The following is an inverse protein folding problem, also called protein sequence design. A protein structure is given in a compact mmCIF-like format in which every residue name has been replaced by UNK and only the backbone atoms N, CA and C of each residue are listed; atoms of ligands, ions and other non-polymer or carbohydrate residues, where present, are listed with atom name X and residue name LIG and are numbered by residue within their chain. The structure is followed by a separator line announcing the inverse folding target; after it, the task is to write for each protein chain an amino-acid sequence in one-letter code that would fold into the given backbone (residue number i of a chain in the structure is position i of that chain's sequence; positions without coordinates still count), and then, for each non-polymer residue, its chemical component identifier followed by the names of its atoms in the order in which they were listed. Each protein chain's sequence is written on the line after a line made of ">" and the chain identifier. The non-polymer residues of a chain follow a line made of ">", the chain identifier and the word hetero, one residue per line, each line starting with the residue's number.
data_IF_090272735685
#
_entry.id   IF_090272735685
#
_cell.length_a   1.000
_cell.length_b   1.000
_cell.length_c   1.000
_cell.angle_alpha   90.00
_cell.angle_beta   90.00
_cell.angle_gamma   90.00
#
_symmetry.space_group_name_H-M   'P 1'
#
loop_
_entity.id
_entity.type
_entity.pdbx_description
1 polymer ?
#
# COMPACT_ATOMS: atom_id res chain seq x y z
N UNK A 1 7.00 12.48 22.33
CA UNK A 1 7.40 10.88 21.62
C UNK A 1 6.38 10.08 21.54
N UNK A 2 6.37 9.36 23.18
CA UNK A 2 5.15 8.35 23.36
C UNK A 2 3.60 8.69 22.91
N UNK A 3 3.47 9.86 23.11
CA UNK A 3 2.11 10.45 22.92
C UNK A 3 1.68 10.19 20.91
N UNK A 4 2.53 10.65 20.54
CA UNK A 4 3.04 10.75 19.12
C UNK A 4 3.02 9.33 18.64
N UNK A 5 3.81 8.24 18.83
CA UNK A 5 3.64 6.70 18.47
C UNK A 5 2.15 6.33 19.14
N UNK A 6 1.63 6.43 19.68
CA UNK A 6 0.27 5.74 20.07
C UNK A 6 -0.76 6.09 19.56
N UNK A 7 -0.80 7.75 19.17
CA UNK A 7 -1.04 8.49 17.90
C UNK A 7 -1.23 7.63 16.55
N UNK A 8 -0.16 7.36 16.02
CA UNK A 8 0.45 7.08 15.06
C UNK A 8 -0.26 5.39 15.27
N UNK A 9 -0.02 4.35 15.81
CA UNK A 9 0.32 2.95 15.92
C UNK A 9 -1.65 2.84 16.08
N UNK A 10 -2.39 3.63 16.61
CA UNK A 10 -3.93 3.64 17.14
C UNK A 10 -4.56 3.38 15.87
N UNK A 11 -4.75 4.56 15.32
CA UNK A 11 -5.07 4.89 13.75
C UNK A 11 -4.60 3.93 12.90
N UNK A 12 -3.15 3.62 12.58
CA UNK A 12 -3.04 2.32 12.30
C UNK A 12 -3.77 1.14 11.89
N UNK A 13 -4.64 1.20 12.94
CA UNK A 13 -4.96 -0.36 13.26
C UNK A 13 -5.97 -0.58 12.10
N UNK A 14 -6.54 -1.75 11.57
CA UNK A 14 -6.99 -1.95 10.53
C UNK A 14 -8.40 -1.69 10.59
N UNK A 15 -8.99 -1.58 11.88
CA UNK A 15 -10.30 -1.47 12.20
C UNK A 15 -10.41 0.44 11.65
N UNK A 16 -9.84 1.04 12.08
CA UNK A 16 -9.65 2.64 12.11
C UNK A 16 -9.06 3.19 10.35
N UNK A 17 -7.97 2.39 10.20
CA UNK A 17 -7.62 2.29 8.52
C UNK A 17 -8.48 2.20 8.15
N UNK A 18 -9.42 1.03 7.66
CA UNK A 18 -10.86 0.99 6.85
C UNK A 18 -12.01 1.59 6.95
N UNK A 19 -11.83 2.14 8.13
CA UNK A 19 -13.30 2.98 8.65
C UNK A 19 -13.17 4.66 8.59
N UNK A 20 -11.85 4.85 8.75
CA UNK A 20 -11.66 6.51 8.52
C UNK A 20 -10.12 6.62 7.62
N UNK A 21 -9.88 6.19 6.21
CA UNK A 21 -8.49 6.74 6.02
C UNK A 21 -8.23 7.64 6.05
N UNK A 22 -8.66 9.21 6.09
CA UNK A 22 -8.17 10.33 6.12
C UNK A 22 -7.55 10.42 7.58
N UNK A 23 -8.54 10.30 8.97
CA UNK A 23 -7.47 10.14 9.91
C UNK A 23 -6.40 9.11 10.31
N UNK A 24 -6.81 7.70 9.24
CA UNK A 24 -5.49 7.47 9.64
C UNK A 24 -3.85 8.32 8.54
N UNK A 25 -4.12 8.71 8.02
CA UNK A 25 -3.63 9.57 6.97
C UNK A 25 -2.91 10.66 7.62
N UNK A 26 -3.74 11.94 8.22
CA UNK A 26 -3.22 12.61 9.07
C UNK A 26 -2.26 12.35 10.45
N UNK A 27 -2.80 11.47 11.51
CA UNK A 27 -2.15 10.96 12.44
C UNK A 27 -1.26 9.86 11.77
N UNK A 28 -0.54 9.55 10.34
CA UNK A 28 0.72 9.13 9.88
C UNK A 28 1.75 9.80 9.86
N UNK A 29 1.27 11.11 9.42
CA UNK A 29 2.20 12.14 9.25
C UNK A 29 3.10 12.43 10.05
N UNK A 30 2.35 12.41 11.29
CA UNK A 30 2.99 12.80 12.58
C UNK A 30 4.76 12.40 12.68
N UNK A 31 4.80 11.62 11.68
CA UNK A 31 6.54 10.62 11.31
C UNK A 31 7.35 11.18 11.79
N UNK A 32 6.97 12.76 10.68
CA UNK A 32 8.10 13.70 10.34
C UNK A 32 8.53 14.25 12.06
N UNK A 33 7.42 14.91 12.56
CA UNK A 33 7.72 15.32 13.98
C UNK A 33 8.34 14.35 14.85
N UNK A 34 7.79 12.83 14.90
CA UNK A 34 8.20 12.60 15.80
C UNK A 34 9.82 11.62 15.45
N UNK A 35 10.52 12.40 14.19
CA UNK A 35 12.16 12.03 13.50
C UNK A 35 12.08 13.04 13.59
N UNK A 36 12.00 14.56 14.05
CA UNK A 36 12.68 15.71 14.69
C UNK A 36 12.81 15.49 16.06
N UNK A 37 12.04 15.02 16.80
CA UNK A 37 12.07 14.93 18.16
C UNK A 37 12.93 13.72 18.18
N UNK A 38 13.46 12.88 17.46
CA UNK A 38 13.95 11.66 17.62
C UNK A 38 15.29 12.43 17.52
N UNK A 39 15.69 13.55 16.69
CA UNK A 39 17.31 14.06 16.71
C UNK A 39 17.46 14.96 17.52
N UNK A 40 16.59 15.68 18.35
CA UNK A 40 16.53 16.44 19.35
C UNK A 40 16.54 16.09 20.97
N UNK A 41 15.82 14.68 21.31
CA UNK A 41 15.69 14.51 22.00
C UNK A 41 17.00 13.51 22.96
N UNK A 42 18.31 12.94 22.14
CA UNK A 42 19.45 12.56 22.51
C UNK A 42 20.51 13.83 22.47
N UNK A 43 20.05 14.65 22.53
CA UNK A 43 20.96 16.65 22.47
C UNK A 43 21.12 16.98 24.01
N UNK A 44 20.41 16.36 25.14
CA UNK A 44 20.02 16.87 26.30
C UNK A 44 21.91 15.80 26.99
N UNK A 45 22.37 15.23 26.47
CA UNK A 45 23.46 14.08 27.08
C UNK A 45 23.21 13.20 28.23
N UNK A 46 21.94 13.30 28.80
CA UNK A 46 21.62 13.05 29.87
C UNK A 46 22.64 11.37 30.11
N UNK A 47 22.28 10.57 29.25
CA UNK A 47 23.45 9.67 29.04
C UNK A 47 24.67 9.94 29.28
N UNK A 48 25.27 9.43 30.19
CA UNK A 48 26.81 9.78 30.45
C UNK A 48 27.51 7.92 30.38
N UNK A 49 29.11 8.36 30.20
CA UNK A 49 29.09 7.07 29.98
C UNK A 49 31.29 7.14 30.80
N UNK A 50 31.36 6.89 32.11
CA UNK A 50 32.47 6.85 32.83
C UNK A 50 34.27 6.36 31.47
N UNK A 51 34.74 7.45 31.05
CA UNK A 51 35.91 7.12 30.18
C UNK A 51 37.12 6.92 31.44
N UNK A 52 37.41 7.59 32.41
CA UNK A 52 38.48 7.33 33.25
C UNK A 52 38.41 5.42 33.97
N UNK A 53 37.88 4.46 33.30
CA UNK A 53 37.62 3.09 33.82
C UNK A 53 39.38 2.69 34.50
N UNK A 54 39.85 3.09 33.88
CA UNK A 54 41.84 2.67 34.30
C UNK A 54 42.45 3.22 35.73
N UNK A 55 41.57 4.71 35.81
CA UNK A 55 42.04 5.41 36.88
C UNK A 55 41.03 5.29 38.24
N UNK A 56 39.71 4.90 38.04
CA UNK A 56 38.76 4.75 38.68
C UNK A 56 37.68 3.86 38.43
N UNK A 57 37.93 2.90 38.69
CA UNK A 57 37.49 1.16 38.73
C UNK A 57 36.20 1.28 39.29
N UNK A 58 35.05 0.58 38.43
CA UNK A 58 33.48 0.27 39.44
C UNK A 58 33.85 -0.21 40.86
N UNK A 59 33.66 0.52 42.29
CA UNK A 59 33.97 -0.14 43.46
C UNK A 59 35.20 0.33 44.20
N UNK A 60 36.34 0.82 43.21
CA UNK A 60 37.19 1.54 44.15
C UNK A 60 36.66 2.56 45.08
N UNK A 61 38.13 2.67 46.23
CA UNK A 61 37.68 3.08 47.04
C UNK A 61 38.70 4.69 47.16
N UNK A 62 37.92 6.02 47.11
CA UNK A 62 38.65 7.40 47.67
C UNK A 62 39.70 7.03 48.58
N UNK A 63 40.63 7.39 48.58
CA UNK A 63 41.92 8.20 49.61
C UNK A 63 41.04 9.32 50.22
N UNK A 64 40.39 9.47 51.16
CA UNK A 64 39.92 10.66 51.31
C UNK A 64 41.03 11.26 52.42
N UNK A 65 41.96 11.84 52.29
CA UNK A 65 43.12 12.58 52.86
C UNK A 65 42.66 13.32 54.00
N UNK A 66 43.00 12.02 54.86
CA UNK A 66 43.43 12.35 56.40
C UNK A 66 44.49 12.98 56.65
N UNK A 67 44.72 14.06 56.30
CA UNK A 67 46.44 14.64 56.60
C UNK A 67 45.97 16.35 56.44
N UNK A 68 45.80 16.62 57.78
CA UNK A 68 46.30 18.02 58.59
C UNK A 68 47.68 18.39 57.56
N UNK A 69 47.37 19.39 56.98
CA UNK A 69 48.58 20.69 56.74
C UNK A 69 47.86 21.89 56.59
N UNK A 70 48.82 22.46 57.84
CA UNK A 70 48.35 23.95 58.07
C UNK A 70 49.22 24.50 56.94
N UNK A 71 48.53 25.10 55.65
CA UNK A 71 48.96 26.05 54.70
C UNK A 71 47.61 27.06 54.47
N UNK A 72 48.20 27.92 55.28
CA UNK A 72 47.48 29.04 54.60
C UNK A 72 47.78 29.90 53.38
N UNK A 73 46.81 29.85 52.16
CA UNK A 73 46.69 30.73 51.45
C UNK A 73 45.48 31.54 51.17
N UNK A 74 45.35 32.68 51.47
CA UNK A 74 44.54 33.29 51.15
C UNK A 74 43.99 33.28 49.48
N UNK A 75 42.49 32.81 49.11
CA UNK A 75 41.83 33.22 47.75
C UNK A 75 40.49 34.04 48.27
N UNK A 76 40.39 35.33 48.07
CA UNK A 76 39.23 35.90 48.36
C UNK A 76 38.12 35.79 47.54
N UNK A 77 37.57 35.17 48.12
CA UNK A 77 36.14 34.42 48.00
C UNK A 77 34.92 35.77 47.28
N UNK A 78 34.70 36.51 46.74
CA UNK A 78 33.44 37.47 46.50
C UNK A 78 31.93 36.09 46.99
N UNK A 79 31.14 36.85 47.50
CA UNK A 79 29.86 36.61 48.27
C UNK A 79 29.00 36.09 46.47
N UNK A 80 28.58 35.00 46.39
CA UNK A 80 27.34 34.21 45.92
C UNK A 80 26.05 34.40 46.88
N UNK A 81 24.83 34.64 46.44
CA UNK A 81 23.52 34.82 47.34
C UNK A 81 23.16 33.69 47.81
N UNK A 82 22.97 34.03 49.33
CA UNK A 82 22.30 32.61 49.74
C UNK A 82 20.82 31.68 48.81
N UNK A 83 20.92 30.59 48.80
CA UNK A 83 19.36 30.53 48.42
C UNK A 83 18.58 29.68 49.94
N UNK A 84 17.40 30.12 50.09
CA UNK A 84 16.95 29.49 51.12
C UNK A 84 16.57 28.43 51.69
N UNK A 85 16.56 28.90 52.97
CA UNK A 85 16.65 27.61 54.17
C UNK A 85 15.47 26.76 53.85
N UNK A 86 15.66 25.17 53.39
CA UNK A 86 14.60 24.17 53.49
C UNK A 86 14.57 23.68 55.10
N UNK A 87 13.90 23.52 55.54
CA UNK A 87 13.75 22.83 56.60
C UNK A 87 13.00 21.36 56.54
N UNK A 88 13.82 20.66 56.33
CA UNK A 88 13.52 18.85 56.79
C UNK A 88 14.69 17.91 57.79
N UNK A 89 13.64 17.99 58.92
CA UNK A 89 14.27 16.98 59.91
C UNK A 89 14.54 16.11 59.58
N UNK A 90 15.58 15.32 59.69
CA UNK A 90 15.59 13.93 60.27
C UNK A 90 17.12 13.84 60.88
N UNK A 91 17.48 13.73 62.20
CA UNK A 91 18.75 13.07 62.05
C UNK A 91 18.88 11.52 61.40
N UNK A 92 19.90 11.32 60.78
CA UNK A 92 20.40 9.79 60.46
C UNK A 92 21.40 9.39 61.68
N UNK A 93 20.70 8.23 62.82
CA UNK A 93 21.96 7.39 63.19
C UNK A 93 23.11 7.60 62.32
N UNK A 94 24.47 7.73 62.94
CA UNK A 94 25.19 7.40 62.20
C UNK A 94 25.12 5.79 61.95
N UNK A 95 25.97 5.37 60.72
CA UNK A 95 25.70 4.13 60.58
C UNK A 95 26.68 3.48 60.88
N UNK A 96 26.54 2.22 62.06
CA UNK A 96 27.78 1.46 62.47
C UNK A 96 28.47 0.70 61.26
N UNK A 97 29.61 0.49 61.39
CA UNK A 97 30.31 0.45 59.84
C UNK A 97 30.20 -1.29 59.63
N UNK A 98 29.28 -1.19 58.65
CA UNK A 98 29.10 -2.45 58.29
C UNK A 98 30.43 -3.29 56.81
N UNK A 99 30.52 -4.33 57.41
CA UNK A 99 31.49 -4.80 56.75
C UNK A 99 31.07 -4.51 55.18
N UNK A 100 32.47 -4.19 54.68
CA UNK A 100 32.80 -3.89 53.49
C UNK A 100 32.01 -5.34 51.98
N UNK A 101 31.24 -5.00 51.41
CA UNK A 101 30.64 -5.78 50.45
C UNK A 101 31.85 -6.54 49.43
N UNK A 102 32.05 -7.92 49.41
CA UNK A 102 32.98 -8.73 48.72
C UNK A 102 33.25 -8.74 47.28
N UNK A 103 33.88 -7.68 46.79
CA UNK A 103 34.43 -7.47 45.45
C UNK A 103 35.26 -6.22 45.31
N UNK A 104 35.87 -6.11 46.50
CA UNK A 104 37.47 -4.77 46.27
C UNK A 104 38.33 -4.77 46.24
N UNK A 105 38.79 -6.13 45.73
CA UNK A 105 40.32 -7.01 46.19
C UNK A 105 40.58 -7.31 44.82
N UNK A 106 41.92 -6.87 44.50
CA UNK A 106 42.90 -7.48 43.50
C UNK A 106 42.62 -9.06 43.46
N UNK A 107 43.30 -9.42 42.54
CA UNK A 107 43.71 -11.05 42.17
C UNK A 107 44.65 -11.66 43.72
N UNK A 108 45.34 -10.37 44.21
CA UNK A 108 46.33 -10.73 45.42
C UNK A 108 45.85 -9.81 46.93
N UNK A 109 44.68 -9.95 47.00
CA UNK A 109 43.14 -9.79 48.00
C UNK A 109 44.04 -7.55 48.31
N UNK A 110 44.13 -7.48 48.39
CA UNK A 110 44.39 -5.90 47.90
C UNK A 110 43.21 -5.17 47.83
N UNK A 111 42.91 -3.79 48.57
CA UNK A 111 41.87 -3.07 48.13
C UNK A 111 42.15 -2.18 47.48
N UNK A 112 41.33 -2.12 46.07
CA UNK A 112 41.83 -1.16 44.99
C UNK A 112 41.40 0.13 44.86
N UNK A 113 42.17 1.19 45.03
CA UNK A 113 42.40 2.52 45.54
C UNK A 113 42.29 3.44 44.04
N UNK A 114 40.82 4.28 44.23
CA UNK A 114 40.92 5.36 43.38
C UNK A 114 42.22 6.10 43.03
N UNK A 115 42.60 6.12 41.75
CA UNK A 115 44.15 6.93 41.22
C UNK A 115 43.63 8.48 41.62
N UNK A 116 42.07 9.07 40.99
CA UNK A 116 41.67 9.86 40.74
C UNK A 116 39.95 10.17 41.23
N UNK A 117 39.29 11.40 40.50
CA UNK A 117 37.79 11.28 40.61
C UNK A 117 37.23 10.18 39.38
N UNK A 118 36.20 10.04 39.21
CA UNK A 118 35.28 9.78 38.27
C UNK A 118 34.76 10.41 37.56
N UNK A 119 35.46 10.75 35.92
CA UNK A 119 35.17 11.82 34.63
C UNK A 119 34.10 11.16 34.20
N UNK A 120 32.56 11.64 34.02
CA UNK A 120 31.50 11.43 33.25
C UNK A 120 31.74 12.19 31.88
N UNK A 121 31.73 11.76 30.61
CA UNK A 121 31.27 12.10 29.31
C UNK A 121 29.68 12.18 29.10
N UNK A 122 29.24 12.72 27.88
CA UNK A 122 28.15 12.22 27.11
C UNK A 122 28.67 11.87 26.48
N UNK A 123 27.69 10.30 26.02
CA UNK A 123 27.39 9.87 24.87
C UNK A 123 27.55 10.11 23.27
N UNK A 124 28.37 10.37 22.63
CA UNK A 124 28.61 10.86 20.82
C UNK A 124 26.69 10.62 20.68
N UNK A 125 25.66 11.91 19.99
CA UNK A 125 24.73 11.58 19.63
C UNK A 125 24.70 10.37 18.23
N UNK A 126 24.25 9.53 17.92
CA UNK A 126 24.53 8.70 16.69
C UNK A 126 23.03 8.44 15.96
N UNK A 127 22.19 8.55 16.67
CA UNK A 127 20.96 8.81 16.22
C UNK A 127 20.60 9.54 14.48
N UNK A 128 21.03 10.22 14.20
CA UNK A 128 20.72 11.40 13.04
C UNK A 128 21.64 10.17 11.53
N UNK A 129 22.91 9.43 11.93
CA UNK A 129 23.66 8.80 11.23
C UNK A 129 22.47 7.43 10.58
N UNK A 130 21.70 6.95 11.13
CA UNK A 130 20.81 6.11 10.77
C UNK A 130 19.24 6.85 10.33
N UNK A 131 18.92 8.20 11.11
CA UNK A 131 17.57 8.92 10.65
C UNK A 131 18.21 9.52 9.09
N UNK A 132 19.36 10.16 8.61
CA UNK A 132 19.79 11.05 7.63
C UNK A 132 19.50 10.55 6.18
N UNK A 133 20.09 9.03 5.86
CA UNK A 133 20.29 8.75 4.86
C UNK A 133 19.24 7.99 4.53
N UNK A 134 18.14 7.06 5.15
CA UNK A 134 16.92 6.69 4.61
C UNK A 134 15.77 8.02 4.44
N UNK A 135 16.06 8.82 5.41
CA UNK A 135 15.30 9.95 5.38
C UNK A 135 15.45 10.63 3.37
N UNK A 136 16.09 11.19 3.37
CA UNK A 136 17.17 11.78 1.99
C UNK A 136 16.54 10.97 1.12
N UNK A 137 16.75 9.27 1.26
CA UNK A 137 15.86 8.55 0.27
C UNK A 137 14.74 8.64 0.16
N UNK A 138 14.07 8.46 0.85
CA UNK A 138 12.82 8.82 0.90
C UNK A 138 11.92 10.40 0.20
N UNK A 139 12.79 11.46 0.77
CA UNK A 139 12.71 12.71 0.33
C UNK A 139 13.07 12.92 -0.98
N UNK A 140 14.29 12.24 -2.02
CA UNK A 140 14.23 12.24 -3.11
C UNK A 140 13.25 11.48 -4.16
N UNK A 141 13.14 10.01 -3.48
CA UNK A 141 11.48 9.29 -3.97
C UNK A 141 10.28 10.46 -4.38
N UNK A 142 10.22 10.89 -3.15
CA UNK A 142 8.99 12.17 -2.93
C UNK A 142 9.13 12.92 -3.89
N UNK A 143 10.33 13.33 -3.82
CA UNK A 143 10.83 14.52 -5.01
C UNK A 143 10.59 14.49 -6.31
N UNK A 144 10.79 13.15 -6.63
CA UNK A 144 11.03 12.34 -7.78
C UNK A 144 9.12 11.67 -8.07
N UNK A 145 8.48 11.61 -7.59
CA UNK A 145 7.15 11.10 -8.01
C UNK A 145 6.32 12.60 -8.27
N UNK A 146 6.44 13.48 -7.13
CA UNK A 146 5.81 14.72 -7.51
C UNK A 146 6.07 15.37 -8.54
N UNK A 147 7.65 15.91 -9.17
CA UNK A 147 8.06 16.09 -10.41
C UNK A 147 7.40 15.31 -11.59
N UNK A 148 7.35 13.77 -11.40
CA UNK A 148 6.39 12.89 -12.68
C UNK A 148 4.73 13.34 -12.44
N UNK A 149 4.28 13.21 -11.57
CA UNK A 149 3.04 13.43 -11.29
C UNK A 149 2.04 14.30 -11.13
N UNK A 150 3.24 15.26 -11.50
CA UNK A 150 2.61 17.21 -11.70
C UNK A 150 2.03 17.41 -12.82
N UNK A 151 1.82 16.48 -14.28
CA UNK A 151 1.27 16.46 -15.33
C UNK A 151 -0.51 16.50 -15.04
N UNK A 152 -1.32 17.48 -15.21
CA UNK A 152 -2.98 17.19 -15.23
C UNK A 152 -3.68 16.16 -16.10
N UNK A 153 -4.21 15.64 -15.69
CA UNK A 153 -5.13 14.71 -17.25
C UNK A 153 -6.69 14.96 -16.63
N UNK A 154 -6.67 15.63 -18.40
CA UNK A 154 -8.09 16.50 -18.75
C UNK A 154 -9.61 15.23 -18.95
N UNK A 155 -10.47 15.07 -18.07
CA UNK A 155 -11.76 14.23 -18.19
C UNK A 155 -12.57 14.84 -19.45
N UNK A 156 -12.39 13.65 -20.50
CA UNK A 156 -12.83 13.96 -21.80
C UNK A 156 -14.64 13.00 -21.71
N UNK A 157 -15.03 12.15 -21.12
CA UNK A 157 -15.99 11.60 -20.59
C UNK A 157 -16.26 11.03 -19.17
N UNK A 158 -17.38 10.92 -19.12
CA UNK A 158 -18.07 9.93 -18.32
C UNK A 158 -19.36 9.09 -18.22
N UNK A 159 -19.07 7.75 -18.20
CA UNK A 159 -20.19 6.93 -18.36
C UNK A 159 -20.40 6.30 -17.08
N UNK A 160 -22.03 6.20 -16.33
CA UNK A 160 -22.07 5.40 -15.38
C UNK A 160 -22.68 3.92 -15.70
N UNK A 161 -22.14 2.98 -15.26
CA UNK A 161 -22.75 1.47 -15.26
C UNK A 161 -23.48 0.71 -13.65
N UNK A 162 -24.04 -0.09 -14.17
CA UNK A 162 -24.81 -0.74 -12.80
C UNK A 162 -23.45 -1.19 -11.65
N UNK A 163 -24.32 -1.38 -10.44
CA UNK A 163 -23.13 -1.57 -9.18
C UNK A 163 -22.25 -0.41 -8.96
N UNK A 164 -22.78 0.66 -9.02
CA UNK A 164 -21.98 1.72 -8.85
C UNK A 164 -20.68 2.18 -8.97
N UNK A 165 -20.78 1.47 -10.72
CA UNK A 165 -19.45 1.35 -11.43
C UNK A 165 -19.59 2.73 -12.07
N UNK A 166 -18.57 3.97 -12.27
CA UNK A 166 -17.92 4.71 -13.04
C UNK A 166 -17.00 4.43 -13.74
N UNK A 167 -16.86 4.64 -15.23
CA UNK A 167 -15.96 5.24 -16.02
C UNK A 167 -15.12 6.13 -16.38
N UNK A 168 -14.37 6.60 -16.32
CA UNK A 168 -13.74 8.08 -16.40
C UNK A 168 -13.07 7.94 -17.29
N UNK A 169 -13.34 8.56 -18.81
CA UNK A 169 -12.46 8.22 -19.65
C UNK A 169 -11.42 9.97 -19.28
N UNK A 170 -10.05 9.63 -19.48
CA UNK A 170 -8.86 10.72 -19.61
C UNK A 170 -8.18 10.39 -20.62
N UNK A 171 -7.56 12.00 -20.90
CA UNK A 171 -6.37 12.54 -21.70
C UNK A 171 -5.35 13.27 -20.90
N UNK A 172 -4.37 12.46 -21.45
CA UNK A 172 -2.90 13.24 -21.48
C UNK A 172 -1.48 13.16 -21.95
N UNK A 173 -1.07 14.23 -21.98
CA UNK A 173 -0.11 14.52 -22.73
C UNK A 173 1.13 13.40 -22.90
N UNK A 174 1.51 12.80 -23.83
CA UNK A 174 2.93 11.96 -24.04
C UNK A 174 2.32 10.30 -23.17
N UNK A 175 1.27 10.42 -22.69
CA UNK A 175 1.06 8.99 -22.23
C UNK A 175 0.83 8.20 -22.85
N UNK A 176 1.64 6.81 -22.45
CA UNK A 176 1.48 5.59 -23.26
C UNK A 176 1.42 4.52 -21.97
N UNK A 177 0.28 3.68 -22.39
CA UNK A 177 0.70 2.41 -21.59
C UNK A 177 0.12 1.29 -22.40
N UNK A 178 0.61 0.23 -21.42
CA UNK A 178 0.40 -1.05 -22.06
C UNK A 178 -1.15 -1.72 -21.23
N UNK A 179 -1.76 -3.14 -21.96
CA UNK A 179 -3.12 -3.62 -21.03
C UNK A 179 -2.10 -4.19 -19.81
N UNK A 180 -3.32 -3.77 -18.87
CA UNK A 180 -2.63 -4.41 -17.43
C UNK A 180 -1.94 -3.75 -16.67
N UNK A 181 -1.68 -2.76 -16.93
CA UNK A 181 -1.39 -1.54 -16.13
C UNK A 181 -2.06 -0.88 -15.29
N UNK A 182 -1.85 -0.29 -14.18
CA UNK A 182 -2.39 0.84 -13.26
C UNK A 182 -2.01 1.70 -13.24
N UNK A 183 -2.86 3.25 -12.45
CA UNK A 183 -2.35 4.86 -12.50
C UNK A 183 -2.73 4.66 -11.21
N UNK A 184 -1.98 5.94 -10.81
CA UNK A 184 -1.98 6.28 -9.59
C UNK A 184 -3.21 7.64 -9.73
N UNK A 185 -4.33 7.78 -9.11
CA UNK A 185 -4.82 9.19 -9.31
C UNK A 185 -5.08 9.73 -8.14
N UNK A 186 -4.54 11.17 -7.96
CA UNK A 186 -5.03 12.36 -7.09
C UNK A 186 -6.38 13.11 -7.64
N UNK A 187 -7.42 13.50 -6.87
CA UNK A 187 -8.34 14.56 -7.03
C UNK A 187 -7.96 15.27 -5.96
N UNK A 188 -7.66 16.87 -5.97
CA UNK A 188 -7.07 17.52 -5.16
C UNK A 188 -8.42 18.41 -5.05
N UNK A 189 -10.16 18.40 -5.05
CA UNK A 189 -10.76 18.77 -5.09
C UNK A 189 -11.77 18.18 -3.83
N UNK A 190 -11.16 16.37 -3.77
CA UNK A 190 -11.22 15.31 -2.99
C UNK A 190 -10.67 15.27 -1.71
N UNK A 191 -9.33 15.88 -1.83
CA UNK A 191 -8.37 15.17 -0.83
C UNK A 191 -6.59 15.62 -1.72
N UNK A 192 -5.85 16.68 -1.00
CA UNK A 192 -4.70 17.12 -2.10
C UNK A 192 -3.76 16.15 -1.80
N UNK A 193 -3.62 15.62 -0.98
CA UNK A 193 -2.46 14.25 -0.22
C UNK A 193 -2.80 12.96 -0.39
N UNK A 194 -4.10 12.22 -0.95
CA UNK A 194 -4.41 10.96 -1.33
C UNK A 194 -4.21 10.68 -2.67
N UNK A 195 -3.57 10.06 -3.13
CA UNK A 195 -3.38 8.60 -4.16
C UNK A 195 -3.76 7.19 -4.34
N UNK A 196 -4.52 7.07 -5.11
CA UNK A 196 -5.29 5.73 -5.58
C UNK A 196 -5.26 5.45 -6.47
N UNK A 197 -4.61 3.54 -6.77
CA UNK A 197 -4.43 2.67 -7.57
C UNK A 197 -5.87 2.70 -8.72
N UNK A 198 -5.57 2.62 -9.73
CA UNK A 198 -6.71 2.03 -10.71
C UNK A 198 -5.89 1.74 -11.91
N UNK A 199 -6.32 0.26 -11.93
CA UNK A 199 -6.04 -0.25 -13.46
C UNK A 199 -6.70 0.20 -14.79
N UNK A 200 -5.69 0.40 -15.73
CA UNK A 200 -6.43 1.00 -17.32
C UNK A 200 -7.10 0.44 -17.74
N UNK A 201 -8.49 0.44 -17.74
CA UNK A 201 -9.38 -0.82 -18.32
C UNK A 201 -9.25 -0.83 -20.46
N UNK A 202 -9.07 0.66 -20.51
CA UNK A 202 -8.58 1.04 -21.91
C UNK A 202 -7.25 2.50 -22.22
N UNK A 203 -6.19 1.62 -23.22
CA UNK A 203 -4.92 1.93 -23.17
C UNK A 203 -5.37 2.88 -24.24
N UNK A 204 -4.61 4.08 -24.40
CA UNK A 204 -4.10 4.99 -25.55
C UNK A 204 -3.45 4.34 -26.42
N UNK A 205 -4.01 4.56 -27.63
CA UNK A 205 -3.44 4.21 -29.32
C UNK A 205 -3.19 5.42 -29.74
N UNK A 206 -2.52 5.03 -31.21
CA UNK A 206 -1.82 6.44 -31.93
C UNK A 206 -3.17 6.52 -32.93
N UNK A 207 -4.37 6.33 -32.69
CA UNK A 207 -5.15 7.24 -33.48
C UNK A 207 -6.28 7.70 -32.38
N UNK A 208 -6.11 7.37 -30.97
CA UNK A 208 -6.90 7.52 -29.72
C UNK A 208 -6.24 7.72 -28.74
N UNK A 209 -5.97 8.83 -27.65
CA UNK A 209 -5.03 9.65 -26.72
C UNK A 209 -5.88 9.47 -25.48
N UNK A 210 -7.00 8.79 -25.93
CA UNK A 210 -7.43 8.62 -24.56
C UNK A 210 -7.53 7.14 -24.22
N UNK A 211 -7.85 7.61 -22.40
CA UNK A 211 -7.42 5.95 -21.76
C UNK A 211 -8.59 6.27 -20.46
N UNK A 212 -9.19 5.06 -20.57
CA UNK A 212 -10.07 4.56 -19.42
C UNK A 212 -9.80 4.03 -18.34
N UNK A 213 -10.42 4.49 -16.80
CA UNK A 213 -10.51 3.67 -15.74
C UNK A 213 -11.50 3.57 -15.14
N UNK A 214 -11.73 2.43 -14.70
CA UNK A 214 -13.57 2.18 -13.79
C UNK A 214 -13.21 2.17 -12.45
N UNK A 215 -13.97 2.85 -11.84
CA UNK A 215 -14.11 3.12 -10.11
C UNK A 215 -15.25 2.59 -9.51
N UNK A 216 -15.53 2.11 -8.60
CA UNK A 216 -16.67 1.16 -7.80
C UNK A 216 -16.55 2.28 -6.18
N UNK A 217 -17.72 2.88 -6.26
CA UNK A 217 -18.33 3.49 -5.07
C UNK A 217 -17.65 2.49 -3.41
N UNK A 218 -16.35 2.09 -3.63
CA UNK A 218 -16.16 1.11 -2.19
C UNK A 218 -15.11 2.08 -1.49
N UNK A 219 -15.90 3.16 -0.37
CA UNK A 219 -14.85 3.70 0.66
C UNK A 219 -14.85 5.32 0.38
N UNK A 220 -14.21 6.10 1.51
CA UNK A 220 -14.79 7.20 1.51
C UNK A 220 -14.06 8.35 0.30
N UNK A 221 -13.06 7.74 0.41
CA UNK A 221 -12.48 8.71 -1.05
C UNK A 221 -13.12 8.38 -2.99
N UNK A 222 -13.47 7.31 -3.33
CA UNK A 222 -13.80 6.91 -4.13
C UNK A 222 -15.59 7.23 -4.51
N UNK A 223 -16.34 7.59 -2.92
CA UNK A 223 -17.36 7.83 -2.74
C UNK A 223 -17.74 9.10 -2.76
N UNK A 224 -16.52 9.82 -2.56
CA UNK A 224 -16.22 11.42 -2.79
C UNK A 224 -16.12 11.95 -3.94
N UNK A 225 -15.08 11.28 -4.48
CA UNK A 225 -14.60 11.46 -6.18
C UNK A 225 -16.23 10.96 -6.84
N UNK A 226 -16.96 9.55 -6.57
CA UNK A 226 -18.19 9.78 -7.01
C UNK A 226 -19.29 10.62 -7.52
N UNK A 227 -19.27 11.36 -5.99
CA UNK A 227 -20.50 12.60 -6.21
C UNK A 227 -19.80 13.77 -6.94
N UNK A 228 -18.56 13.94 -6.57
CA UNK A 228 -17.79 15.22 -7.64
C UNK A 228 -18.46 14.78 -9.08
N UNK A 229 -17.72 13.84 -9.57
CA UNK A 229 -18.34 13.27 -11.30
C UNK A 229 -19.80 12.96 -11.82
N UNK A 230 -20.28 13.01 -10.71
CA UNK A 230 -21.83 12.54 -11.09
C UNK A 230 -22.21 13.90 -9.90
N UNK A 231 -22.76 15.00 -9.92
CA UNK A 231 -23.59 15.70 -8.94
C UNK A 231 -24.80 15.50 -9.14
N UNK A 232 -25.72 15.07 -8.23
CA UNK A 232 -27.17 14.96 -8.07
C UNK A 232 -27.71 16.22 -9.46
N UNK A 233 -27.81 15.70 -10.40
CA UNK A 233 -28.48 16.81 -11.25
C UNK A 233 -30.48 17.39 -10.02
N UNK A 234 -30.50 18.21 -9.53
CA UNK A 234 -31.61 18.66 -9.18
C UNK A 234 -32.28 18.75 -10.01
N UNK A 235 -33.98 18.32 -9.79
CA UNK A 235 -34.87 18.39 -11.16
C UNK A 235 -35.61 20.04 -11.42
N UNK A 236 -35.19 20.67 -11.15
CA UNK A 236 -35.27 21.90 -10.84
C UNK A 236 -34.76 22.59 -12.01
N UNK A 237 -34.39 22.27 -13.27
CA UNK A 237 -33.84 23.01 -14.10
C UNK A 237 -34.08 22.00 -15.52
N UNK A 238 -35.26 21.88 -16.11
CA UNK A 238 -35.78 21.35 -17.29
C UNK A 238 -35.66 22.19 -18.79
N UNK A 239 -34.44 23.46 -18.38
CA UNK A 239 -34.57 24.41 -19.31
C UNK A 239 -33.45 24.50 -20.47
N UNK A 240 -32.41 23.79 -19.88
CA UNK A 240 -31.09 23.90 -20.91
C UNK A 240 -30.58 22.78 -21.14
N UNK A 241 -30.33 22.64 -22.74
CA UNK A 241 -29.90 21.37 -22.91
C UNK A 241 -28.45 20.92 -22.08
N UNK A 242 -28.33 19.67 -21.60
CA UNK A 242 -27.49 19.10 -21.11
C UNK A 242 -26.10 19.21 -20.59
N UNK A 243 -25.42 20.14 -22.03
CA UNK A 243 -24.30 20.71 -22.29
C UNK A 243 -24.10 21.88 -21.32
N UNK A 244 -24.79 22.05 -20.37
CA UNK A 244 -24.51 23.06 -19.80
C UNK A 244 -22.77 22.66 -18.64
N UNK A 245 -21.85 23.31 -18.61
CA UNK A 245 -20.54 22.93 -18.69
C UNK A 245 -20.49 22.37 -16.81
N UNK A 246 -20.56 20.95 -17.60
CA UNK A 246 -20.02 20.26 -16.20
C UNK A 246 -18.58 20.53 -16.09
N UNK A 247 -18.52 21.69 -15.33
CA UNK A 247 -16.88 21.81 -14.70
C UNK A 247 -16.24 20.57 -13.97
N UNK A 248 -15.83 19.53 -14.62
CA UNK A 248 -14.98 18.56 -13.95
C UNK A 248 -14.32 18.74 -13.32
N UNK A 249 -14.01 17.96 -12.04
CA UNK A 249 -12.30 18.17 -10.75
C UNK A 249 -11.46 18.02 -12.08
N UNK A 250 -10.34 18.37 -11.61
CA UNK A 250 -8.83 18.46 -11.90
C UNK A 250 -8.35 16.72 -11.74
N UNK A 251 -8.09 15.91 -12.11
CA UNK A 251 -6.93 14.83 -12.03
C UNK A 251 -5.78 14.94 -12.08
N UNK A 252 -5.07 14.68 -11.03
CA UNK A 252 -3.62 14.44 -11.73
C UNK A 252 -3.40 12.53 -11.58
N UNK A 253 -2.80 12.43 -12.47
CA UNK A 253 -2.52 10.60 -12.95
C UNK A 253 -0.89 10.17 -12.95
N UNK A 254 -0.43 9.92 -11.93
CA UNK A 254 0.92 9.00 -11.99
C UNK A 254 0.61 7.72 -12.44
N UNK A 255 1.86 7.35 -13.10
CA UNK A 255 2.08 6.28 -13.85
C UNK A 255 2.76 5.84 -15.60
N UNK A 256 2.51 5.24 -16.22
CA UNK A 256 1.92 3.61 -15.76
C UNK A 256 2.65 3.18 -14.95
N UNK A 257 2.14 2.34 -14.33
CA UNK A 257 2.72 1.26 -13.36
C UNK A 257 2.52 -0.10 -13.54
N UNK A 258 3.40 -0.81 -14.11
CA UNK A 258 3.44 -2.70 -14.15
C UNK A 258 2.79 -3.34 -13.39
N UNK A 259 2.01 -4.43 -13.88
CA UNK A 259 1.17 -5.75 -12.98
C UNK A 259 1.64 -6.76 -13.63
N UNK A 260 1.24 -7.98 -12.79
CA UNK A 260 1.55 -9.28 -12.97
C UNK A 260 0.43 -9.74 -14.42
N UNK A 261 -0.82 -8.57 -14.45
CA UNK A 261 -1.50 -8.58 -15.93
C UNK A 261 -0.83 -8.58 -17.11
N UNK A 262 -0.16 -7.53 -17.07
CA UNK A 262 0.94 -7.42 -18.51
C UNK A 262 1.27 -8.86 -19.17
N UNK A 263 1.69 -9.76 -18.36
CA UNK A 263 2.14 -11.01 -18.51
C UNK A 263 1.17 -12.27 -19.38
N UNK A 264 -0.30 -11.43 -19.49
CA UNK A 264 -1.18 -12.60 -20.19
C UNK A 264 -0.85 -12.45 -21.57
N UNK A 265 -0.28 -11.54 -22.10
CA UNK A 265 0.19 -12.11 -23.83
C UNK A 265 1.52 -13.00 -23.78
N UNK A 266 2.29 -13.47 -22.61
CA UNK A 266 3.52 -14.23 -22.88
C UNK A 266 3.41 -15.55 -22.73
N UNK A 267 1.75 -15.67 -22.26
CA UNK A 267 1.61 -17.84 -22.42
C UNK A 267 0.80 -17.83 -23.34
N UNK A 268 1.11 -19.45 -23.82
CA UNK A 268 0.39 -19.64 -25.33
C UNK A 268 -1.39 -20.24 -24.65
N UNK A 269 -1.45 -20.46 -23.19
CA UNK A 269 -2.65 -20.09 -22.51
C UNK A 269 -2.72 -19.66 -21.63
N UNK A 270 -3.78 -18.70 -20.91
CA UNK A 270 -3.97 -18.00 -19.89
C UNK A 270 -5.35 -17.90 -19.25
N UNK A 271 -5.16 -18.01 -17.96
CA UNK A 271 -6.43 -18.57 -17.21
C UNK A 271 -6.27 -17.38 -16.26
N UNK A 272 -7.57 -15.91 -16.72
CA UNK A 272 -8.03 -15.22 -15.97
C UNK A 272 -8.89 -15.19 -15.00
N UNK A 273 -9.03 -14.45 -13.54
CA UNK A 273 -9.55 -14.92 -12.61
C UNK A 273 -10.26 -14.10 -11.87
N UNK A 274 -11.45 -13.42 -12.16
CA UNK A 274 -12.14 -12.24 -11.59
C UNK A 274 -12.56 -12.49 -10.51
N UNK A 275 -12.33 -11.41 -9.09
CA UNK A 275 -14.19 -11.48 -8.44
C UNK A 275 -14.47 -10.02 -8.22
N UNK A 276 -15.56 -9.52 -8.29
CA UNK A 276 -16.03 -8.45 -8.44
C UNK A 276 -15.78 -6.88 -9.46
N UNK A 277 -15.01 -6.22 -8.90
CA UNK A 277 -14.40 -4.80 -9.61
C UNK A 277 -12.85 -5.82 -9.97
N UNK A 278 -12.69 -6.81 -9.83
CA UNK A 278 -10.94 -7.36 -10.34
C UNK A 278 -11.18 -7.72 -11.38
N UNK A 279 -12.13 -7.65 -12.38
CA UNK A 279 -12.37 -7.74 -13.44
C UNK A 279 -11.47 -6.92 -14.48
N UNK A 280 -11.39 -5.11 -13.92
CA UNK A 280 -10.69 -4.07 -14.54
C UNK A 280 -9.25 -4.64 -15.17
N UNK A 281 -8.57 -5.06 -14.36
CA UNK A 281 -7.20 -5.72 -15.51
C UNK A 281 -7.43 -6.67 -16.49
N UNK A 282 -8.45 -7.50 -16.35
CA UNK A 282 -8.59 -8.31 -17.72
C UNK A 282 -9.91 -7.72 -19.06
N UNK A 283 -10.29 -6.67 -18.26
CA UNK A 283 -10.95 -5.69 -19.20
C UNK A 283 -9.99 -4.76 -20.30
N UNK A 284 -9.18 -4.56 -19.82
CA UNK A 284 -7.76 -3.98 -20.47
C UNK A 284 -7.85 -5.14 -21.58
N UNK A 285 -7.07 -6.02 -21.12
CA UNK A 285 -6.36 -7.62 -21.82
C UNK A 285 -7.58 -8.02 -23.16
N UNK A 286 -8.70 -7.28 -22.90
CA UNK A 286 -10.23 -7.80 -23.66
C UNK A 286 -9.90 -6.73 -24.90
N UNK A 287 -10.11 -5.25 -24.41
CA UNK A 287 -10.38 -4.61 -24.62
C UNK A 287 -9.19 -4.16 -25.78
N UNK A 288 -7.73 -4.34 -25.80
CA UNK A 288 -6.90 -4.75 -26.15
C UNK A 288 -6.72 -5.82 -27.16
N UNK A 289 -7.12 -6.94 -26.79
CA UNK A 289 -7.54 -7.73 -27.99
C UNK A 289 -8.74 -7.71 -29.33
N UNK A 290 -9.23 -7.02 -28.94
CA UNK A 290 -10.65 -6.58 -29.62
C UNK A 290 -10.24 -5.37 -30.52
N UNK A 291 -9.52 -4.31 -30.17
CA UNK A 291 -8.98 -3.44 -31.17
C UNK A 291 -7.63 -3.96 -32.20
N UNK A 292 -6.54 -4.99 -31.52
CA UNK A 292 -5.56 -5.40 -32.19
C UNK A 292 -5.93 -6.56 -33.34
N UNK A 293 -6.62 -7.20 -32.64
CA UNK A 293 -7.17 -8.60 -33.28
C UNK A 293 -6.33 -10.51 -32.48
N UNK A 294 -7.35 -11.07 -32.39
CA UNK A 294 -6.99 -12.35 -31.71
C UNK A 294 -5.70 -13.11 -32.38
N UNK A 295 -4.82 -12.17 -33.25
CA UNK A 295 -3.55 -12.48 -33.96
C UNK A 295 -2.57 -12.10 -33.76
N UNK A 296 -2.53 -10.82 -33.21
CA UNK A 296 -1.55 -9.98 -33.02
C UNK A 296 -0.44 -10.47 -31.60
N UNK A 297 -1.09 -11.70 -31.13
CA UNK A 297 -0.45 -12.59 -29.37
C UNK A 297 0.02 -13.59 -29.74
N UNK A 298 0.99 -13.78 -28.98
CA UNK A 298 1.24 -15.34 -28.19
C UNK A 298 0.20 -16.39 -27.57
N UNK A 299 -0.83 -15.35 -27.61
CA UNK A 299 -1.93 -16.31 -27.04
C UNK A 299 -2.96 -17.34 -27.74
N UNK A 300 -2.99 -18.33 -27.24
CA UNK A 300 -3.70 -19.24 -28.37
C UNK A 300 -5.10 -19.32 -27.60
N UNK A 301 -5.17 -19.56 -26.28
CA UNK A 301 -6.46 -19.62 -25.83
C UNK A 301 -6.73 -18.99 -24.26
N UNK A 302 -7.12 -18.16 -24.31
CA UNK A 302 -8.07 -17.35 -22.75
C UNK A 302 -8.99 -17.93 -22.15
N UNK A 303 -9.18 -18.15 -20.79
CA UNK A 303 -10.42 -18.76 -19.81
C UNK A 303 -10.04 -17.78 -18.84
N UNK A 304 -11.69 -17.00 -19.20
CA UNK A 304 -12.14 -16.11 -18.90
C UNK A 304 -13.29 -16.66 -17.50
N UNK A 305 -12.52 -16.83 -16.06
CA UNK A 305 -13.42 -16.65 -14.90
C UNK A 305 -14.06 -15.95 -14.04
N UNK A 306 -15.11 -15.06 -14.31
CA UNK A 306 -15.26 -14.13 -13.26
C UNK A 306 -16.72 -14.29 -12.33
N UNK A 307 -16.48 -14.00 -11.28
CA UNK A 307 -17.28 -13.81 -9.96
C UNK A 307 -18.30 -12.88 -9.29
N UNK A 308 -19.13 -13.29 -9.45
CA UNK A 308 -19.81 -11.58 -9.17
C UNK A 308 -21.12 -12.05 -8.38
N UNK A 309 -21.45 -11.34 -7.38
CA UNK A 309 -22.78 -11.56 -6.58
C UNK A 309 -24.10 -11.19 -7.26
N UNK A 310 -23.72 -10.04 -7.95
CA UNK A 310 -24.85 -9.29 -8.56
C UNK A 310 -24.83 -9.63 -10.32
N UNK A 311 -26.28 -9.86 -10.90
CA UNK A 311 -26.24 -10.86 -12.90
C UNK A 311 -25.99 -8.94 -13.48
N UNK A 312 -26.47 -7.49 -12.71
CA UNK A 312 -25.84 -6.14 -13.48
C UNK A 312 -24.57 -6.05 -13.37
N UNK A 313 -23.67 -6.35 -12.43
CA UNK A 313 -22.06 -6.45 -12.68
C UNK A 313 -21.54 -7.28 -13.85
N UNK A 314 -22.17 -8.02 -14.61
CA UNK A 314 -21.43 -8.42 -15.69
C UNK A 314 -21.84 -7.55 -16.84
N UNK A 315 -23.17 -6.53 -17.08
CA UNK A 315 -23.71 -5.80 -18.16
C UNK A 315 -22.44 -4.97 -18.60
N UNK A 316 -21.64 -4.22 -17.98
CA UNK A 316 -20.68 -3.04 -18.17
C UNK A 316 -19.88 -3.62 -19.12
N UNK A 317 -19.02 -5.14 -19.14
CA UNK A 317 -18.26 -5.70 -19.72
C UNK A 317 -18.91 -6.71 -20.80
N UNK A 318 -20.08 -7.06 -20.93
CA UNK A 318 -20.96 -7.61 -21.44
C UNK A 318 -20.65 -7.51 -23.13
N UNK A 319 -20.72 -6.18 -23.83
CA UNK A 319 -20.49 -6.03 -25.28
C UNK A 319 -19.42 -6.40 -25.24
N UNK A 320 -18.45 -6.33 -25.16
CA UNK A 320 -16.94 -6.12 -25.24
C UNK A 320 -16.83 -8.23 -25.20
N UNK A 321 -17.20 -8.65 -24.13
CA UNK A 321 -17.26 -10.24 -24.33
C UNK A 321 -17.82 -10.49 -25.51
N UNK A 322 -19.15 -10.50 -25.86
CA UNK A 322 -19.40 -10.94 -27.18
C UNK A 322 -18.88 -10.20 -28.40
N UNK A 323 -18.85 -8.77 -28.61
CA UNK A 323 -17.84 -8.75 -29.92
C UNK A 323 -16.51 -9.41 -29.98
N UNK A 324 -15.58 -9.69 -28.99
CA UNK A 324 -14.51 -10.42 -28.94
C UNK A 324 -14.83 -11.74 -29.34
N UNK A 325 -15.80 -12.31 -28.72
CA UNK A 325 -16.22 -13.89 -28.97
C UNK A 325 -16.83 -13.74 -30.78
N UNK A 326 -17.45 -13.19 -31.26
CA UNK A 326 -17.58 -12.74 -32.51
C UNK A 326 -16.44 -12.56 -33.36
N UNK A 327 -15.58 -11.86 -33.32
CA UNK A 327 -14.16 -11.96 -34.03
C UNK A 327 -13.67 -12.78 -33.96
N UNK A 328 -13.41 -13.63 -32.83
CA UNK A 328 -12.84 -14.80 -32.69
C UNK A 328 -13.36 -15.69 -33.87
N UNK A 329 -15.24 -15.67 -33.57
CA UNK A 329 -15.86 -16.43 -34.76
C UNK A 329 -14.99 -16.56 -36.22
N UNK A 330 -15.39 -15.00 -36.93
CA UNK A 330 -14.81 -14.68 -37.63
C UNK A 330 -13.76 -14.95 -38.20
N UNK A 331 -12.58 -14.98 -37.26
CA UNK A 331 -10.98 -15.15 -37.31
C UNK A 331 -10.69 -16.28 -37.57
N UNK A 332 -11.70 -17.24 -37.59
CA UNK A 332 -11.96 -18.89 -37.34
C UNK A 332 -10.97 -19.97 -36.33
N UNK A 333 -11.25 -18.96 -34.89
CA UNK A 333 -10.89 -19.37 -33.52
C UNK A 333 -11.89 -19.35 -32.78
N UNK A 334 -13.13 -20.21 -32.81
CA UNK A 334 -13.98 -19.74 -32.01
C UNK A 334 -13.65 -20.36 -30.40
N UNK A 335 -12.60 -21.43 -30.28
CA UNK A 335 -11.99 -21.73 -29.07
C UNK A 335 -11.00 -20.97 -28.39
N UNK A 336 -11.05 -19.87 -28.92
CA UNK A 336 -10.00 -18.31 -28.64
C UNK A 336 -10.17 -18.58 -26.91
N UNK A 337 -11.72 -18.17 -27.16
CA UNK A 337 -12.01 -16.93 -25.55
C UNK A 337 -12.90 -18.16 -25.42
N UNK A 338 -12.83 -18.61 -23.94
CA UNK A 338 -13.52 -19.07 -22.74
C UNK A 338 -14.31 -18.69 -21.90
N UNK A 339 -15.93 -18.74 -21.86
CA UNK A 339 -15.93 -17.55 -20.42
C UNK A 339 -16.90 -18.45 -19.27
N UNK A 340 -16.27 -18.35 -18.29
CA UNK A 340 -17.40 -18.72 -17.14
C UNK A 340 -17.61 -17.69 -16.32
N UNK A 341 -19.22 -17.50 -16.41
CA UNK A 341 -19.68 -17.04 -15.30
C UNK A 341 -20.47 -16.93 -14.26
N UNK A 342 -19.76 -16.67 -12.96
CA UNK A 342 -20.26 -17.09 -11.65
C UNK A 342 -20.87 -16.54 -10.91
N UNK A 343 -22.50 -16.47 -10.60
CA UNK A 343 -23.70 -16.14 -10.33
C UNK A 343 -23.45 -16.09 -8.49
N UNK A 344 -23.00 -15.57 -7.54
CA UNK A 344 -22.94 -16.47 -6.06
C UNK A 344 -24.04 -15.89 -5.21
N UNK A 345 -24.99 -14.79 -5.22
CA UNK A 345 -26.14 -14.40 -4.54
C UNK A 345 -27.37 -14.13 -5.11
N UNK A 346 -27.56 -13.80 -6.61
CA UNK A 346 -29.02 -13.51 -7.19
C UNK A 346 -28.72 -14.74 -8.43
N UNK A 347 -30.55 -14.75 -8.09
CA UNK A 347 -30.51 -15.75 -8.85
C UNK A 347 -31.60 -15.61 -10.03
N UNK A 348 -31.64 -14.18 -10.16
CA UNK A 348 -32.19 -13.73 -11.15
C UNK A 348 -31.32 -13.45 -12.51
N UNK A 349 -31.62 -14.20 -13.39
CA UNK A 349 -30.76 -14.55 -14.52
C UNK A 349 -31.36 -14.01 -15.90
N UNK A 350 -32.56 -12.97 -15.49
CA UNK A 350 -33.56 -12.41 -16.98
C UNK A 350 -33.17 -11.85 -17.29
N UNK A 351 -32.04 -10.41 -16.74
CA UNK A 351 -31.55 -9.50 -17.31
C UNK A 351 -30.89 -9.60 -18.73
N UNK A 352 -30.01 -10.90 -18.31
CA UNK A 352 -28.59 -11.14 -19.43
C UNK A 352 -29.55 -11.65 -20.47
N UNK A 353 -31.00 -12.66 -20.10
CA UNK A 353 -31.30 -13.42 -21.21
C UNK A 353 -31.42 -13.20 -22.02
N UNK A 354 -32.53 -11.43 -21.91
CA UNK A 354 -32.86 -10.24 -23.13
C UNK A 354 -31.77 -10.39 -23.86
N UNK A 355 -30.91 -9.67 -22.84
CA UNK A 355 -29.75 -8.35 -23.90
C UNK A 355 -28.68 -9.28 -24.53
N UNK A 356 -27.85 -10.02 -23.90
CA UNK A 356 -26.96 -10.77 -24.03
C UNK A 356 -27.18 -12.27 -24.05
N UNK A 357 -28.24 -13.06 -24.92
CA UNK A 357 -28.40 -14.44 -24.81
C UNK A 357 -27.17 -15.80 -24.58
N UNK A 358 -25.45 -15.15 -25.71
CA UNK A 358 -24.96 -15.48 -25.58
C UNK A 358 -24.10 -16.31 -24.48
N UNK A 359 -24.10 -14.78 -23.58
CA UNK A 359 -23.77 -14.60 -21.82
C UNK A 359 -24.21 -15.31 -20.99
N UNK A 360 -25.54 -15.36 -21.29
CA UNK A 360 -26.46 -16.20 -20.76
C UNK A 360 -26.60 -17.79 -20.65
N UNK A 361 -25.98 -18.41 -21.58
CA UNK A 361 -25.35 -19.74 -21.36
C UNK A 361 -24.16 -20.03 -20.76
N UNK A 362 -23.55 -19.00 -20.34
CA UNK A 362 -22.14 -19.17 -19.72
C UNK A 362 -22.20 -18.69 -18.45
N UNK A 363 -23.43 -18.48 -17.70
CA UNK A 363 -23.68 -18.41 -16.31
C UNK A 363 -24.14 -19.80 -15.50
N UNK A 364 -23.32 -19.84 -14.44
CA UNK A 364 -23.14 -20.74 -13.67
C UNK A 364 -23.75 -19.92 -12.20
N UNK A 365 -24.57 -20.73 -11.31
CA UNK A 365 -25.43 -20.16 -10.12
C UNK A 365 -24.40 -21.35 -9.03
N UNK A 366 -24.22 -20.22 -8.21
CA UNK A 366 -23.05 -20.75 -7.02
C UNK A 366 -21.91 -20.60 -7.36
N UNK A 367 -20.82 -21.12 -6.12
CA UNK A 367 -19.00 -20.71 -6.27
C UNK A 367 -18.54 -21.36 -7.01
N UNK A 368 -17.32 -21.22 -7.88
CA UNK A 368 -16.83 -22.23 -8.78
C UNK A 368 -16.24 -23.36 -8.44
N UNK A 369 -15.99 -24.18 -8.79
CA UNK A 369 -15.55 -26.01 -8.40
C UNK A 369 -14.12 -25.50 -8.89
N UNK A 370 -13.49 -24.89 -8.07
CA UNK A 370 -11.89 -24.65 -8.43
C UNK A 370 -11.58 -26.08 -8.94
N UNK A 371 -11.51 -27.10 -8.33
CA UNK A 371 -10.63 -28.39 -8.64
C UNK A 371 -11.28 -29.06 -10.23
N UNK A 372 -12.36 -28.89 -10.11
CA UNK A 372 -12.89 -29.55 -11.39
C UNK A 372 -12.49 -28.43 -12.76
N UNK A 373 -12.70 -27.11 -12.55
CA UNK A 373 -12.41 -25.92 -13.97
C UNK A 373 -10.82 -26.34 -14.14
N UNK A 374 -9.95 -26.40 -12.56
CA UNK A 374 -8.55 -26.89 -13.15
C UNK A 374 -8.20 -28.26 -13.74
N UNK A 375 -9.02 -29.17 -13.43
CA UNK A 375 -8.17 -30.50 -14.20
C UNK A 375 -9.10 -30.48 -15.96
N UNK A 376 -10.27 -29.49 -15.86
CA UNK A 376 -10.46 -29.82 -17.40
C UNK A 376 -9.77 -28.17 -17.85
N UNK A 377 -9.34 -27.47 -17.76
CA UNK A 377 -8.19 -27.14 -18.39
C UNK A 377 -6.65 -27.32 -18.28
N UNK A 378 -6.56 -28.18 -17.32
CA UNK A 378 -5.23 -29.66 -17.86
C UNK A 378 -5.55 -30.16 -18.77
N UNK A 379 -6.86 -30.89 -18.76
CA UNK A 379 -7.29 -31.93 -20.06
C UNK A 379 -6.97 -31.38 -20.98
N UNK A 380 -7.50 -30.11 -21.53
CA UNK A 380 -7.87 -29.61 -22.61
C UNK A 380 -6.65 -28.98 -23.30
N UNK A 381 -5.51 -28.73 -22.47
CA UNK A 381 -4.22 -27.92 -22.56
C UNK A 381 -3.14 -29.22 -21.99
N UNK A 382 -2.84 -30.49 -22.47
CA UNK A 382 -1.93 -31.25 -21.87
C UNK A 382 -0.40 -30.79 -21.78
N UNK A 383 0.40 -30.62 -20.86
CA UNK A 383 2.01 -30.66 -21.15
C UNK A 383 2.30 -29.12 -21.80
N UNK A 384 1.64 -28.28 -21.05
CA UNK A 384 1.39 -26.77 -21.05
C UNK A 384 1.58 -26.27 -20.16
N UNK A 385 2.59 -25.30 -20.58
CA UNK A 385 2.66 -23.95 -19.22
C UNK A 385 1.24 -22.86 -18.99
N UNK A 386 0.34 -22.90 -18.26
CA UNK A 386 -0.83 -21.78 -18.22
C UNK A 386 -0.30 -20.82 -17.46
N UNK A 387 -0.45 -19.40 -17.40
CA UNK A 387 -0.72 -18.75 -17.17
C UNK A 387 -1.76 -18.30 -16.06
N UNK A 388 -1.55 -18.20 -15.00
CA UNK A 388 -3.22 -18.42 -13.80
C UNK A 388 -2.84 -16.78 -13.19
N UNK A 389 -3.99 -15.82 -13.60
CA UNK A 389 -3.62 -14.13 -13.18
C UNK A 389 -5.23 -14.63 -12.53
N UNK A 390 -5.03 -13.98 -10.98
CA UNK A 390 -5.94 -13.79 -10.12
C UNK A 390 -6.08 -12.42 -9.93
N UNK A 391 -7.52 -11.47 -9.65
CA UNK A 391 -7.62 -10.48 -9.00
C UNK A 391 -8.70 -10.30 -8.23
N UNK A 392 -9.05 -10.62 -7.20
CA UNK A 392 -10.12 -11.05 -5.84
C UNK A 392 -9.69 -11.56 -4.49
N UNK A 393 -11.09 -11.39 -3.28
CA UNK A 393 -10.87 -11.49 -2.39
C UNK A 393 -9.31 -12.65 -1.69
N UNK A 394 -8.77 -11.92 -0.72
CA UNK A 394 -7.84 -12.66 -0.31
C UNK A 394 -8.28 -14.33 0.19
N UNK A 395 -9.94 -15.05 0.39
CA UNK A 395 -10.10 -15.64 0.96
C UNK A 395 -10.36 -17.09 -0.41
N UNK A 396 -10.26 -15.85 -1.71
CA UNK A 396 -10.10 -16.64 -2.90
C UNK A 396 -8.82 -17.33 -3.57
N UNK A 397 -8.08 -16.28 -3.65
CA UNK A 397 -6.16 -16.49 -3.47
C UNK A 397 -6.05 -17.64 -2.97
N UNK A 398 -6.48 -18.24 -1.83
CA UNK A 398 -5.59 -18.68 -1.26
C UNK A 398 -5.95 -20.21 -1.43
N UNK A 399 -7.31 -20.47 -1.73
CA UNK A 399 -7.50 -21.89 -2.46
C UNK A 399 -6.93 -21.80 -3.98
N UNK A 400 -7.15 -21.09 -4.62
CA UNK A 400 -6.39 -21.48 -6.22
C UNK A 400 -4.67 -21.62 -5.88
N UNK A 401 -4.34 -20.89 -5.24
CA UNK A 401 -2.89 -20.68 -5.51
C UNK A 401 -2.87 -22.36 -4.64
N UNK A 402 -2.97 -23.09 -3.69
CA UNK A 402 -3.31 -24.59 -3.11
C UNK A 402 -3.42 -25.27 -4.53
N UNK A 403 -4.16 -25.01 -5.43
CA UNK A 403 -4.79 -25.94 -6.73
C UNK A 403 -3.21 -25.85 -7.75
N UNK A 404 -2.81 -24.36 -7.95
CA UNK A 404 -1.73 -24.36 -8.73
C UNK A 404 -0.48 -25.07 -8.37
N UNK A 405 -0.38 -25.53 -7.24
CA UNK A 405 1.15 -25.59 -6.64
C UNK A 405 0.47 -27.41 -6.65
N UNK A 406 -0.14 -28.10 -6.68
CA UNK A 406 -0.58 -29.40 -6.99
C UNK A 406 -0.22 -29.95 -8.94
N UNK A 407 0.37 -31.14 -8.59
CA UNK A 407 0.70 -31.89 -9.67
C UNK A 407 -0.79 -32.55 -10.43
N UNK A 408 -1.04 -32.58 -11.50
CA UNK A 408 -2.23 -32.90 -12.19
C UNK A 408 -1.63 -33.83 -12.86
N UNK A 409 -2.60 -35.07 -13.16
CA UNK A 409 -2.36 -36.07 -14.51
C UNK A 409 -2.06 -35.60 -15.72
N UNK A 410 -2.11 -34.98 -16.06
CA UNK A 410 -1.18 -34.38 -17.80
C UNK A 410 -0.42 -33.79 -17.76
N UNK A 411 0.50 -33.39 -16.94
CA UNK A 411 1.65 -32.72 -16.77
C UNK A 411 1.88 -31.31 -17.48
N UNK A 412 0.53 -30.57 -16.99
CA UNK A 412 0.05 -29.35 -17.20
C UNK A 412 0.53 -28.31 -15.67
N UNK A 413 1.58 -27.04 -16.20
CA UNK A 413 1.93 -26.36 -15.23
C UNK A 413 1.59 -24.89 -15.24
N UNK A 414 0.67 -24.87 -13.61
CA UNK A 414 0.41 -23.75 -13.37
C UNK A 414 1.13 -22.66 -12.64
N UNK A 415 1.43 -21.41 -13.60
CA UNK A 415 1.76 -20.66 -12.78
C UNK A 415 1.14 -19.23 -12.41
N UNK A 416 1.07 -19.23 -11.15
CA UNK A 416 0.53 -18.72 -10.09
C UNK A 416 0.45 -16.90 -9.64
N UNK A 417 0.06 -15.89 -10.49
CA UNK A 417 0.41 -14.61 -10.42
C UNK A 417 -0.85 -14.21 -9.73
N UNK A 418 -0.63 -13.31 -8.54
CA UNK A 418 -1.58 -12.64 -7.79
C UNK A 418 -1.81 -10.97 -7.71
N UNK A 419 -2.86 -10.57 -8.27
CA UNK A 419 -2.90 -8.86 -8.22
C UNK A 419 -3.68 -8.66 -6.81
N UNK A 420 -2.97 -7.44 -6.32
CA UNK A 420 -3.98 -7.07 -4.98
C UNK A 420 -3.95 -5.78 -5.60
N UNK A 421 -4.96 -5.09 -5.70
CA UNK A 421 -5.87 -3.86 -5.61
C UNK A 421 -6.63 -3.54 -4.46
#
# INVERSE_FOLDING_TARGET
>A
MVLLLLLIVSTSSLAIRTGNYELFWYTHHLFLILYCLMLLHPMRGVLKEQLNLDEHPPGCHMLMDKGGSNDTLNVASEPEPEPEAYIGLMPYPEPESEPLPEGSTDEFGRVVTCKGPPTFHTHAVEVWMWLLGPFCLYCAERVYRLVRSNSPAAISGIIEHPDDVVEVQLTKEGFGAKPGQYVVVNCPDVSTLEYHPFTLTMCPSSRDPTFSIHLQKMGDWTESLYERLLPDTDETDESLPVMVRRQYPTLYVDGPFGSPSENVFHYDVSLCIAGGIGITPFASVLNHLLNEGTKSSRLRRLYLIWVCRNITSFLWIAQVLCSLQRQAWNENRPDFLNIYLHLTRSRDVQILEREYPFLNSRVHVGRPQWRHIFDEVARYNPSTTVGVFLCGPKGMSKGIKRICLKKNKFHTKFEFHKENF
#
